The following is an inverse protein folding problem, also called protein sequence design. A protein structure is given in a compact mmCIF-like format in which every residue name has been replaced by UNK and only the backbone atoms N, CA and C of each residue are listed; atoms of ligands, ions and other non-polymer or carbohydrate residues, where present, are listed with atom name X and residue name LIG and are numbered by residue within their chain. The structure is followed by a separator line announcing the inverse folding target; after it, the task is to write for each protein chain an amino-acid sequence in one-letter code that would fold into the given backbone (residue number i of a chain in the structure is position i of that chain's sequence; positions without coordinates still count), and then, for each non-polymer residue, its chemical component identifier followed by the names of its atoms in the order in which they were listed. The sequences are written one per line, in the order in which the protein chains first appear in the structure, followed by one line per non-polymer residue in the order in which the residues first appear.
data_IF_470759860524
#
_entry.id   IF_470759860524
#
_cell.length_a   1.000
_cell.length_b   1.000
_cell.length_c   1.000
_cell.angle_alpha   90.00
_cell.angle_beta   90.00
_cell.angle_gamma   90.00
#
_symmetry.space_group_name_H-M   'P 1'
#
loop_
_entity.id
_entity.type
_entity.pdbx_description
1 polymer ?
#
# COMPACT_ATOMS: atom_id res chain seq x y z
N UNK A 1 -6.96 -24.02 11.74
CA UNK A 1 -6.06 -22.41 11.88
C UNK A 1 -5.32 -22.49 10.30
N UNK A 2 -4.79 -23.68 9.52
CA UNK A 2 -4.04 -22.87 8.47
C UNK A 2 -4.80 -22.68 6.99
N UNK A 3 -6.48 -23.34 7.68
CA UNK A 3 -7.21 -22.19 6.39
C UNK A 3 -7.80 -21.04 6.43
N UNK A 4 -6.92 -19.90 7.23
CA UNK A 4 -7.53 -18.39 7.16
C UNK A 4 -5.68 -18.24 7.20
N UNK A 5 -5.02 -18.52 7.55
CA UNK A 5 -3.70 -18.42 7.40
C UNK A 5 -3.34 -18.91 5.92
N UNK A 6 -3.19 -19.54 5.41
CA UNK A 6 -3.32 -19.56 4.03
C UNK A 6 -3.28 -18.13 3.26
N UNK A 7 -4.78 -17.94 2.70
CA UNK A 7 -4.84 -16.81 2.14
C UNK A 7 -4.66 -15.48 2.86
N UNK A 8 -4.46 -15.27 4.05
CA UNK A 8 -3.75 -14.26 4.68
C UNK A 8 -2.73 -14.07 4.21
N UNK A 9 -1.50 -15.03 4.13
CA UNK A 9 0.13 -15.00 3.91
C UNK A 9 -0.05 -14.64 2.50
N UNK A 10 -1.12 -15.47 1.35
CA UNK A 10 -1.21 -14.72 -0.13
C UNK A 10 -1.37 -13.68 -0.30
N UNK A 11 -2.51 -13.10 0.53
CA UNK A 11 -2.48 -11.94 0.78
C UNK A 11 -1.44 -11.04 1.13
N UNK A 12 -0.61 -11.20 1.99
CA UNK A 12 0.23 -10.51 2.42
C UNK A 12 1.69 -10.95 2.14
N UNK A 13 2.37 -12.30 1.35
CA UNK A 13 3.17 -12.52 0.07
C UNK A 13 3.00 -11.87 -1.11
N UNK A 14 1.56 -11.63 -1.79
CA UNK A 14 0.73 -11.67 -3.02
C UNK A 14 1.82 -10.60 -3.93
N UNK A 15 2.63 -11.32 -5.01
CA UNK A 15 3.38 -10.28 -5.52
C UNK A 15 2.40 -9.28 -6.20
N UNK A 16 2.60 -8.44 -5.91
CA UNK A 16 2.43 -7.14 -6.97
C UNK A 16 2.95 -7.04 -8.22
N UNK A 17 2.52 -6.66 -9.16
CA UNK A 17 3.02 -6.27 -10.89
C UNK A 17 3.31 -5.18 -10.30
N UNK A 18 4.61 -4.47 -11.50
CA UNK A 18 4.97 -3.21 -11.79
C UNK A 18 4.06 -2.02 -11.75
N UNK A 19 2.62 -2.38 -12.23
CA UNK A 19 2.04 -1.61 -12.17
C UNK A 19 1.14 -0.84 -11.16
N UNK A 20 0.77 -1.94 -10.39
CA UNK A 20 -0.08 -2.14 -9.06
C UNK A 20 1.14 -1.62 -8.34
N UNK A 21 2.31 -1.96 -8.29
CA UNK A 21 3.34 -1.05 -7.65
C UNK A 21 3.12 0.20 -7.08
N UNK A 22 3.05 1.05 -9.01
CA UNK A 22 2.86 2.45 -9.04
C UNK A 22 1.25 2.83 -8.54
N UNK A 23 0.11 2.39 -8.71
CA UNK A 23 -0.85 2.85 -8.57
C UNK A 23 -0.76 2.42 -6.43
N UNK A 24 -0.23 1.49 -6.05
CA UNK A 24 -0.08 2.10 -4.41
C UNK A 24 0.73 2.69 -3.78
N UNK A 25 1.34 2.97 -4.49
CA UNK A 25 2.35 4.35 -4.50
C UNK A 25 1.45 5.52 -4.39
N UNK A 26 0.80 5.34 -5.13
CA UNK A 26 -0.22 6.88 -5.08
C UNK A 26 -1.30 6.73 -4.38
N UNK A 27 -2.19 5.79 -4.14
CA UNK A 27 -2.97 5.08 -3.28
C UNK A 27 -2.56 5.20 -1.54
N UNK A 28 -1.71 5.42 -1.50
CA UNK A 28 -0.22 5.23 0.17
C UNK A 28 -0.78 6.69 0.31
N UNK A 29 0.01 7.52 -1.20
CA UNK A 29 0.29 8.93 -0.75
C UNK A 29 -0.70 9.65 -0.20
N UNK A 30 -1.93 10.07 -1.88
CA UNK A 30 -3.18 10.31 -1.43
C UNK A 30 -3.56 9.96 0.10
N UNK A 31 -3.81 8.70 -0.03
CA UNK A 31 -5.29 8.35 1.30
C UNK A 31 -4.28 8.76 2.76
N UNK A 32 -3.21 8.85 3.05
CA UNK A 32 -2.67 9.17 3.84
C UNK A 32 -2.49 10.50 4.02
N UNK A 33 -2.12 11.38 3.02
CA UNK A 33 -2.39 12.70 3.21
C UNK A 33 -3.94 13.46 3.26
N UNK A 34 -4.89 12.45 2.54
CA UNK A 34 -6.61 13.00 2.84
C UNK A 34 -6.72 12.86 4.08
N UNK A 35 -6.48 11.55 4.89
CA UNK A 35 -7.14 11.19 5.97
C UNK A 35 -6.62 12.14 7.24
N UNK A 36 -5.22 12.60 7.26
CA UNK A 36 -4.38 13.26 7.90
C UNK A 36 -4.74 14.41 8.39
N UNK A 37 -5.70 15.25 6.97
CA UNK A 37 -6.10 16.70 6.88
C UNK A 37 -7.34 16.65 7.09
N UNK A 38 -8.20 15.30 6.39
CA UNK A 38 -9.84 15.80 6.52
C UNK A 38 -10.44 15.32 7.58
N UNK A 39 -9.87 14.13 8.24
CA UNK A 39 -10.91 13.68 9.12
C UNK A 39 -10.22 14.36 10.43
N UNK A 40 -9.08 15.45 11.23
CA UNK A 40 -9.03 16.00 11.78
C UNK A 40 -9.98 17.51 11.79
N UNK A 41 -9.92 17.87 10.61
CA UNK A 41 -11.01 18.97 10.37
C UNK A 41 -12.57 18.97 10.10
N UNK A 42 -13.08 17.63 9.74
CA UNK A 42 -13.78 17.25 9.80
C UNK A 42 -14.98 17.55 11.54
N UNK A 43 -13.82 15.95 11.81
CA UNK A 43 -14.56 16.33 13.31
C UNK A 43 -14.40 17.44 14.04
N UNK A 44 -13.45 18.56 13.80
CA UNK A 44 -13.25 19.51 14.67
C UNK A 44 -14.56 20.51 14.13
N UNK A 45 -14.46 20.78 12.87
CA UNK A 45 -15.51 21.38 12.30
C UNK A 45 -17.21 21.21 12.94
N UNK A 46 -17.62 20.15 12.90
CA UNK A 46 -18.80 19.22 14.08
C UNK A 46 -18.72 19.44 15.53
N UNK A 47 -17.90 18.91 15.86
CA UNK A 47 -17.55 19.27 17.29
C UNK A 47 -17.95 20.72 17.96
N UNK A 48 -17.36 21.25 17.12
CA UNK A 48 -16.85 22.94 17.80
C UNK A 48 -17.68 24.22 16.56
N UNK A 49 -18.85 24.15 16.93
CA UNK A 49 -19.56 25.32 15.84
C UNK A 49 -19.34 26.78 15.80
N UNK A 50 -18.72 27.05 17.21
CA UNK A 50 -18.22 28.33 17.93
C UNK A 50 -16.92 29.35 17.69
N UNK A 51 -16.61 28.60 17.19
CA UNK A 51 -14.43 28.49 17.60
C UNK A 51 -13.84 29.04 16.31
N UNK A 52 -13.55 30.80 16.43
CA UNK A 52 -12.77 31.34 15.70
C UNK A 52 -11.59 31.00 16.32
N UNK A 53 -9.93 30.91 15.76
CA UNK A 53 -8.91 31.47 16.02
C UNK A 53 -8.35 31.31 17.83
N UNK A 54 -7.86 29.85 18.27
CA UNK A 54 -7.01 29.37 19.15
C UNK A 54 -6.70 27.85 19.59
N UNK A 55 -5.65 27.35 19.43
CA UNK A 55 -5.06 26.05 19.92
C UNK A 55 -5.92 24.47 20.05
N UNK A 56 -5.63 24.27 18.23
CA UNK A 56 -6.53 23.13 17.92
C UNK A 56 -5.83 21.91 18.24
N UNK A 57 -4.77 22.16 18.97
CA UNK A 57 -3.75 20.25 18.89
C UNK A 57 -3.12 19.93 19.97
N UNK A 58 -3.61 20.42 21.12
CA UNK A 58 -3.16 20.08 22.34
C UNK A 58 -3.01 18.47 22.82
N UNK A 59 -4.46 17.92 22.09
CA UNK A 59 -4.36 16.51 22.25
C UNK A 59 -3.93 16.01 21.11
N UNK A 60 -3.24 14.71 21.77
CA UNK A 60 -1.81 14.43 20.97
C UNK A 60 -2.34 13.18 21.01
N UNK A 61 -2.97 12.57 22.06
CA UNK A 61 -3.76 11.32 22.00
C UNK A 61 -4.62 11.27 21.09
N UNK A 62 -5.68 11.84 20.47
CA UNK A 62 -6.58 12.11 19.93
C UNK A 62 -6.00 12.51 18.34
N UNK A 63 -5.17 12.91 18.13
CA UNK A 63 -4.31 13.15 16.49
C UNK A 63 -3.62 12.01 16.48
N UNK A 64 -2.94 11.02 17.41
CA UNK A 64 -2.27 9.61 17.09
C UNK A 64 -3.09 8.76 17.24
N UNK A 65 -4.36 8.45 17.63
CA UNK A 65 -5.61 7.72 17.51
C UNK A 65 -6.50 7.66 15.75
N UNK A 66 -6.20 8.86 15.44
CA UNK A 66 -7.22 9.37 14.00
C UNK A 66 -6.12 9.15 13.31
N UNK A 67 -4.71 9.44 13.15
CA UNK A 67 -3.03 8.93 12.52
C UNK A 67 -3.36 7.39 12.46
N UNK A 68 -3.27 6.41 13.18
CA UNK A 68 -2.99 5.44 13.46
C UNK A 68 -4.40 5.07 12.70
N UNK A 69 -6.00 5.00 12.60
CA UNK A 69 -7.35 4.77 11.96
C UNK A 69 -6.93 4.76 10.94
N UNK A 70 -6.44 6.37 10.38
CA UNK A 70 -6.20 6.21 8.73
C UNK A 70 -4.94 5.67 8.05
N UNK A 71 -3.97 5.43 9.33
CA UNK A 71 -2.68 4.43 8.53
C UNK A 71 -3.20 2.49 8.24
N UNK A 72 -4.20 2.50 9.66
CA UNK A 72 -4.98 0.95 9.01
C UNK A 72 -5.66 1.05 8.13
N UNK A 73 -5.89 2.10 7.88
CA UNK A 73 -7.31 1.95 6.58
C UNK A 73 -6.71 2.22 5.44
N UNK A 74 -5.51 2.79 4.97
CA UNK A 74 -4.18 2.80 4.26
C UNK A 74 -3.51 1.40 4.27
N UNK A 75 -3.73 0.98 5.33
CA UNK A 75 -2.98 -0.38 4.80
C UNK A 75 -4.03 -1.96 3.95
N UNK A 76 -4.90 -1.54 5.22
CA UNK A 76 -6.06 -2.35 4.36
C UNK A 76 -6.65 -2.14 2.63
N UNK A 77 -6.42 -1.11 2.65
CA UNK A 77 -6.39 -0.78 0.92
C UNK A 77 -5.31 -1.12 0.15
N UNK A 78 -4.60 -1.35 0.50
CA UNK A 78 -2.94 -0.99 -0.15
C UNK A 78 -1.72 -2.68 -0.15
N UNK A 79 -2.70 -2.95 1.19
CA UNK A 79 -1.46 -3.90 1.47
C UNK A 79 -1.97 -5.22 0.79
N UNK A 80 -3.44 -5.85 0.60
CA UNK A 80 -4.12 -6.89 0.45
C UNK A 80 -3.28 -6.79 -1.13
N UNK A 81 -2.95 -7.73 -2.18
CA UNK A 81 -2.67 -8.35 -3.65
C UNK A 81 -4.40 -8.26 -4.02
N UNK A 82 -4.72 -7.03 -4.42
CA UNK A 82 -6.36 -6.86 -4.91
C UNK A 82 -5.93 -6.85 -6.58
N UNK A 83 -7.19 -7.63 -7.19
CA UNK A 83 -6.58 -8.30 -8.50
C UNK A 83 -6.84 -7.03 -9.44
N UNK A 84 -7.09 -5.83 -8.74
CA UNK A 84 -7.02 -5.13 -9.32
C UNK A 84 -5.33 -4.38 -9.77
N UNK A 85 -4.25 -4.70 -8.82
CA UNK A 85 -3.27 -4.50 -8.74
C UNK A 85 -1.92 -5.52 -9.30
N UNK A 86 -3.04 -6.90 -10.26
CA UNK A 86 -2.18 -7.28 -10.75
C UNK A 86 -2.89 -7.81 -12.53
N UNK A 87 -3.86 -6.69 -12.64
CA UNK A 87 -3.88 -7.00 -14.07
C UNK A 87 -3.07 -6.64 -15.57
N UNK A 88 -1.74 -6.40 -15.02
CA UNK A 88 -0.56 -5.86 -16.38
C UNK A 88 0.71 -7.00 -15.82
N UNK A 89 0.51 -7.95 -15.82
CA UNK A 89 1.73 -9.09 -15.82
C UNK A 89 2.91 -8.72 -16.75
N UNK A 90 4.11 -8.19 -16.24
CA UNK A 90 5.41 -7.99 -16.94
C UNK A 90 5.71 -8.98 -17.46
N UNK A 91 5.82 -9.21 -19.25
CA UNK A 91 6.66 -10.65 -19.79
C UNK A 91 8.07 -10.85 -19.26
N UNK A 92 9.07 -10.18 -18.91
CA UNK A 92 10.25 -10.11 -18.42
C UNK A 92 10.12 -10.73 -17.36
N UNK A 93 9.18 -10.73 -16.32
CA UNK A 93 9.39 -11.05 -15.18
C UNK A 93 8.88 -12.29 -14.90
N UNK A 94 9.53 -13.50 -15.66
CA UNK A 94 9.41 -14.82 -15.39
C UNK A 94 10.12 -15.23 -13.74
N UNK A 95 8.61 -15.66 -13.60
CA UNK A 95 8.67 -16.40 -12.03
C UNK A 95 9.00 -17.39 -12.13
N UNK A 96 10.43 -17.97 -12.71
CA UNK A 96 11.22 -19.63 -12.11
C UNK A 96 10.34 -20.91 -12.38
N UNK A 97 9.85 -20.95 -13.63
CA UNK A 97 9.96 -22.07 -14.17
C UNK A 97 10.56 -22.35 -15.29
N UNK A 98 12.18 -23.50 -14.75
CA UNK A 98 13.18 -23.60 -15.90
C UNK A 98 11.84 -24.39 -17.37
N UNK A 99 12.10 -23.54 -18.14
CA UNK A 99 11.22 -24.00 -19.46
C UNK A 99 11.90 -22.72 -20.47
N UNK A 100 13.61 -23.60 -21.11
CA UNK A 100 13.54 -23.36 -22.43
C UNK A 100 13.10 -22.69 -23.90
N UNK A 101 13.45 -21.52 -23.71
CA UNK A 101 12.98 -20.44 -24.42
C UNK A 101 13.45 -19.09 -24.89
N UNK A 102 14.19 -18.71 -25.74
CA UNK A 102 15.22 -17.69 -26.63
C UNK A 102 15.68 -16.68 -25.41
N UNK A 103 17.28 -16.76 -25.31
CA UNK A 103 18.22 -15.46 -25.70
C UNK A 103 18.63 -15.04 -24.30
N UNK A 104 19.15 -15.92 -23.46
CA UNK A 104 19.63 -16.05 -21.97
C UNK A 104 21.08 -15.74 -22.64
N UNK A 105 21.69 -14.12 -21.90
CA UNK A 105 23.09 -13.58 -22.61
C UNK A 105 24.06 -14.58 -21.99
N UNK A 106 24.98 -15.45 -22.87
CA UNK A 106 25.80 -16.27 -22.40
C UNK A 106 27.40 -15.69 -22.16
N UNK A 107 27.71 -15.35 -20.76
CA UNK A 107 28.91 -14.87 -20.19
C UNK A 107 29.92 -15.94 -20.44
N UNK A 108 30.17 -15.68 -21.64
CA UNK A 108 31.63 -16.44 -22.50
C UNK A 108 33.17 -16.23 -21.39
N UNK A 109 33.22 -17.08 -20.33
CA UNK A 109 34.63 -16.70 -19.39
C UNK A 109 35.98 -17.06 -20.80
N UNK A 110 36.01 -15.36 -20.72
CA UNK A 110 37.36 -15.00 -21.69
C UNK A 110 38.62 -16.38 -21.40
N UNK A 111 39.10 -16.79 -21.65
CA UNK A 111 40.82 -17.48 -21.72
C UNK A 111 40.91 -18.77 -21.43
N UNK A 112 41.49 -19.59 -22.16
CA UNK A 112 41.97 -20.83 -22.20
C UNK A 112 43.14 -20.33 -21.89
#
# INVERSE_FOLDING_TARGET
MDELLGPLREALDGPIDFHGQRITDILTTGLLTVLAVSIPFHEYVISHPGYRMGYVFEDVFLTLWTMTAGTILTMLVVVPPWPMYNQHPESWLVTGAGGIGRGGIVIDKAGS
#
